data_IF_160274250970
#
_entry.id   IF_160274250970
#
_cell.length_a   1.000
_cell.length_b   1.000
_cell.length_c   1.000
_cell.angle_alpha   90.00
_cell.angle_beta   90.00
_cell.angle_gamma   90.00
#
_symmetry.space_group_name_H-M   'P 1'
#
loop_
_entity.id
_entity.type
_entity.pdbx_description
1 polymer ?
#
# COMPACT_ATOMS: atom_id res chain seq x y z
N UNK A 1 -9.86 7.28 -19.03
CA UNK A 1 -9.59 6.62 -17.45
C UNK A 1 -11.52 6.38 -17.28
N UNK A 2 -11.44 5.04 -15.91
CA UNK A 2 -12.76 4.94 -15.45
C UNK A 2 -13.53 5.61 -14.60
N UNK A 3 -12.30 5.49 -13.61
CA UNK A 3 -12.41 6.91 -12.29
C UNK A 3 -12.02 8.14 -12.57
N UNK A 4 -12.01 9.19 -11.95
CA UNK A 4 -11.57 10.28 -12.39
C UNK A 4 -11.93 11.70 -11.21
N UNK A 5 -11.06 11.85 -10.46
CA UNK A 5 -10.82 13.19 -9.72
C UNK A 5 -10.89 14.07 -9.60
N UNK A 6 -10.89 15.56 -10.15
CA UNK A 6 -10.77 16.84 -10.67
C UNK A 6 -10.92 17.54 -9.07
N UNK A 7 -9.59 17.75 -9.25
CA UNK A 7 -9.33 19.29 -7.94
C UNK A 7 -10.38 18.91 -6.75
N UNK A 8 -10.52 17.83 -6.13
CA UNK A 8 -11.59 17.07 -4.61
C UNK A 8 -10.38 17.81 -3.99
N UNK A 9 -11.78 18.97 -2.94
CA UNK A 9 -11.73 19.60 -1.85
C UNK A 9 -12.39 18.66 -0.82
N UNK A 10 -11.86 18.99 0.47
CA UNK A 10 -12.65 18.30 1.27
C UNK A 10 -12.52 18.67 2.61
N UNK A 11 -12.89 18.88 3.68
CA UNK A 11 -12.88 20.10 5.06
C UNK A 11 -13.85 19.84 6.55
N UNK A 12 -13.37 19.48 7.24
CA UNK A 12 -14.08 19.27 8.14
C UNK A 12 -12.94 20.08 9.37
N UNK A 13 -14.28 21.21 10.01
CA UNK A 13 -13.47 22.03 10.57
C UNK A 13 -12.58 22.70 10.08
N UNK A 14 -10.93 22.20 10.73
CA UNK A 14 -9.80 23.13 10.46
C UNK A 14 -8.81 22.02 9.52
N UNK A 15 -9.77 20.75 9.55
CA UNK A 15 -9.14 19.35 8.95
C UNK A 15 -9.32 19.39 7.20
N UNK A 16 -8.09 19.60 6.49
CA UNK A 16 -8.30 19.29 5.36
C UNK A 16 -8.22 17.90 4.62
N UNK A 17 -9.07 17.10 4.48
CA UNK A 17 -9.46 15.65 4.90
C UNK A 17 -8.79 15.28 2.95
N UNK A 18 -9.03 16.44 2.18
CA UNK A 18 -8.71 16.35 1.09
C UNK A 18 -8.10 18.06 0.45
N UNK A 19 -7.23 17.57 -0.01
CA UNK A 19 -6.49 19.33 -0.33
C UNK A 19 -6.02 18.91 -2.37
N UNK A 20 -6.96 19.73 -3.04
CA UNK A 20 -6.81 19.66 -4.50
C UNK A 20 -6.52 18.46 -4.98
N UNK A 21 -7.00 17.36 -4.92
CA UNK A 21 -7.00 15.62 -5.44
C UNK A 21 -6.81 15.70 -6.11
N UNK A 22 -6.35 15.16 -7.23
CA UNK A 22 -6.52 14.90 -8.87
C UNK A 22 -5.89 13.33 -8.81
N UNK A 23 -6.79 12.31 -9.70
CA UNK A 23 -6.17 11.60 -10.47
C UNK A 23 -7.17 10.57 -11.21
N UNK A 24 -6.57 9.44 -11.74
CA UNK A 24 -7.29 8.86 -12.83
C UNK A 24 -7.17 7.46 -12.74
N UNK A 25 -8.02 6.62 -12.55
CA UNK A 25 -7.90 5.13 -12.66
C UNK A 25 -8.60 4.72 -14.12
N UNK A 26 -7.28 3.48 -14.76
CA UNK A 26 -7.94 2.50 -15.45
C UNK A 26 -9.05 1.33 -15.24
N UNK A 27 -9.43 0.97 -16.43
CA UNK A 27 -10.92 0.19 -15.86
C UNK A 27 -10.13 -1.05 -15.78
N UNK A 28 -10.45 -2.06 -14.72
CA UNK A 28 -10.16 -3.49 -14.68
C UNK A 28 -9.05 -3.23 -13.32
N UNK A 29 -8.66 -2.16 -13.61
CA UNK A 29 -7.03 -2.13 -12.40
C UNK A 29 -7.86 -2.22 -11.16
N UNK A 30 -6.87 -2.60 -9.84
CA UNK A 30 -7.03 -2.95 -8.47
C UNK A 30 -5.93 -1.94 -8.35
N UNK A 31 -6.64 -0.85 -7.68
CA UNK A 31 -5.42 0.08 -6.97
C UNK A 31 -5.57 0.67 -5.27
N UNK A 32 -4.48 0.54 -4.93
CA UNK A 32 -3.66 0.74 -3.01
C UNK A 32 -3.85 1.99 -3.36
N UNK A 33 -4.90 2.48 -1.95
CA UNK A 33 -4.97 3.87 -1.57
C UNK A 33 -4.31 3.73 -0.42
N UNK A 34 -2.48 4.31 -0.44
CA UNK A 34 -1.96 4.13 0.80
C UNK A 34 -1.26 5.69 1.49
N UNK A 35 -1.17 5.19 2.93
CA UNK A 35 -0.83 6.59 3.35
C UNK A 35 -0.99 6.70 4.98
N UNK A 36 -0.53 7.59 5.88
CA UNK A 36 -0.71 7.17 7.44
C UNK A 36 -1.84 7.37 7.88
N UNK A 37 -2.19 6.78 8.95
CA UNK A 37 -3.48 7.44 9.50
C UNK A 37 -4.06 9.23 9.54
N UNK A 38 -5.18 9.56 9.17
CA UNK A 38 -5.60 10.75 8.78
C UNK A 38 -5.18 11.17 7.81
N UNK A 39 -4.54 10.78 6.57
CA UNK A 39 -4.05 11.28 5.37
C UNK A 39 -5.76 11.48 4.25
N UNK A 40 -6.63 11.21 4.78
CA UNK A 40 -7.57 11.27 4.04
C UNK A 40 -8.33 10.46 3.14
N UNK A 41 -7.56 8.86 3.01
CA UNK A 41 -7.85 8.10 2.40
C UNK A 41 -9.62 7.28 2.18
N UNK A 42 -9.67 7.19 3.74
CA UNK A 42 -11.51 6.90 4.15
C UNK A 42 -12.07 7.74 3.44
N UNK A 43 -11.83 9.16 2.98
CA UNK A 43 -12.59 10.57 3.36
C UNK A 43 -12.50 10.18 1.56
N UNK A 44 -11.92 10.35 0.56
CA UNK A 44 -11.49 9.78 -0.67
C UNK A 44 -12.56 8.50 -1.12
N UNK A 45 -12.67 7.37 -0.35
CA UNK A 45 -13.09 6.42 -1.16
C UNK A 45 -14.72 6.19 -0.64
N UNK A 46 -15.33 6.99 0.22
CA UNK A 46 -16.62 7.66 0.51
C UNK A 46 -16.57 8.62 -0.62
N UNK A 47 -15.90 9.46 -0.82
CA UNK A 47 -16.92 10.79 -1.81
C UNK A 47 -16.87 9.62 -2.88
N UNK A 48 -16.02 9.09 -3.42
CA UNK A 48 -16.30 8.06 -4.60
C UNK A 48 -17.61 7.30 -4.51
N UNK A 49 -17.94 6.70 -3.52
CA UNK A 49 -18.98 6.25 -2.97
C UNK A 49 -20.16 6.42 -3.22
N UNK A 50 -20.32 7.95 -2.68
CA UNK A 50 -21.34 8.83 -2.44
C UNK A 50 -21.87 8.40 -1.09
N UNK A 51 -21.02 8.16 -0.20
CA UNK A 51 -21.74 8.33 1.10
C UNK A 51 -21.00 9.66 2.30
N UNK A 52 -20.26 10.88 1.08
CA UNK A 52 -19.53 11.68 1.45
C UNK A 52 -19.87 12.73 0.16
N UNK A 53 -20.01 13.95 0.61
CA UNK A 53 -20.09 15.22 -0.91
C UNK A 53 -18.81 15.90 -0.48
N UNK A 54 -18.33 15.82 -1.40
CA UNK A 54 -16.73 16.70 -1.64
C UNK A 54 -17.21 18.40 -1.56
N UNK A 55 -16.14 18.69 -0.69
CA UNK A 55 -16.70 20.35 -0.84
C UNK A 55 -17.23 21.44 -2.46
N UNK A 56 -15.63 21.03 -3.12
CA UNK A 56 -15.73 21.24 -4.25
C UNK A 56 -15.12 20.18 -5.40
N UNK A 57 -15.03 20.45 -6.09
CA UNK A 57 -13.88 19.20 -7.65
C UNK A 57 -15.19 18.51 -7.62
N UNK A 58 -14.76 17.51 -8.83
CA UNK A 58 -15.57 16.48 -9.72
C UNK A 58 -15.37 15.07 -9.58
N UNK A 59 -16.44 14.16 -9.72
CA UNK A 59 -15.83 12.74 -9.25
C UNK A 59 -16.78 12.40 -10.69
N UNK A 60 -15.94 11.51 -11.42
CA UNK A 60 -16.26 11.13 -12.95
C UNK A 60 -16.48 9.64 -12.56
N UNK A 61 -17.36 8.81 -13.48
CA UNK A 61 -17.42 7.21 -13.37
C UNK A 61 -17.88 6.88 -14.52
N UNK A 62 -16.90 6.01 -15.45
CA UNK A 62 -17.07 6.03 -16.89
C UNK A 62 -17.70 7.37 -17.91
N UNK A 63 -17.17 8.04 -17.39
CA UNK A 63 -17.07 9.56 -18.21
C UNK A 63 -18.83 10.58 -17.91
N UNK A 64 -19.12 9.80 -17.01
CA UNK A 64 -20.18 10.88 -15.75
C UNK A 64 -19.87 11.13 -14.73
N UNK A 65 -20.01 12.86 -14.40
CA UNK A 65 -19.87 13.09 -13.18
C UNK A 65 -21.32 12.71 -12.49
N UNK A 66 -20.45 12.19 -11.21
CA UNK A 66 -21.26 11.50 -10.37
C UNK A 66 -21.62 12.06 -8.89
N UNK A 67 -21.16 13.67 -9.13
CA UNK A 67 -21.26 14.16 -7.52
C UNK A 67 -22.74 14.22 -6.45
N UNK A 68 -23.60 14.77 -7.98
CA UNK A 68 -24.96 14.55 -7.08
C UNK A 68 -25.94 13.24 -7.66
N UNK A 69 -25.39 12.35 -7.83
CA UNK A 69 -26.03 11.16 -7.91
C UNK A 69 -25.45 10.08 -6.63
N UNK A 70 -27.09 9.64 -5.92
CA UNK A 70 -27.28 8.91 -5.03
C UNK A 70 -26.10 7.62 -4.63
N UNK A 71 -25.80 7.47 -3.70
CA UNK A 71 -24.53 6.11 -3.45
C UNK A 71 -25.17 4.64 -4.26
N UNK A 72 -26.54 4.55 -4.11
CA UNK A 72 -27.54 3.19 -4.76
C UNK A 72 -27.44 3.47 -6.10
N UNK A 73 -27.39 4.70 -7.21
CA UNK A 73 -27.33 4.60 -8.35
C UNK A 73 -26.34 4.54 -8.47
N UNK A 74 -24.75 4.95 -7.98
CA UNK A 74 -23.34 4.66 -8.36
C UNK A 74 -23.35 2.99 -9.32
N UNK A 75 -23.54 2.38 -8.82
CA UNK A 75 -23.39 0.89 -9.28
C UNK A 75 -21.97 0.51 -8.98
N UNK A 76 -21.61 1.20 -7.47
CA UNK A 76 -20.60 0.66 -6.68
C UNK A 76 -20.99 -0.69 -5.61
N UNK A 77 -20.29 -1.34 -5.17
CA UNK A 77 -20.28 -2.30 -4.29
C UNK A 77 -18.73 -1.78 -3.40
N UNK A 78 -19.69 -1.52 -2.21
CA UNK A 78 -18.68 -1.06 -0.51
C UNK A 78 -18.95 -2.30 -0.16
N UNK A 79 -17.27 -2.56 0.42
CA UNK A 79 -17.14 -3.36 1.56
C UNK A 79 -16.50 -2.36 3.04
N UNK A 80 -17.00 -2.02 4.06
CA UNK A 80 -16.45 -1.52 5.00
C UNK A 80 -15.66 -2.21 6.09
N UNK A 81 -14.53 -1.53 6.45
CA UNK A 81 -13.44 -2.22 7.61
C UNK A 81 -13.92 -3.11 8.79
N UNK A 82 -15.34 -2.80 9.17
CA UNK A 82 -16.03 -3.60 10.21
C UNK A 82 -16.75 -4.42 9.50
N UNK A 83 -17.05 -5.31 8.40
CA UNK A 83 -17.52 -5.68 7.42
C UNK A 83 -19.25 -5.51 7.56
N UNK A 84 -19.40 -4.57 8.22
CA UNK A 84 -20.89 -4.64 8.57
C UNK A 84 -22.02 -5.24 8.02
N UNK A 85 -21.82 -6.21 8.46
CA UNK A 85 -22.90 -7.67 8.38
C UNK A 85 -23.91 -7.39 9.11
N UNK A 86 -25.35 -7.89 8.75
CA UNK A 86 -26.46 -7.89 9.40
C UNK A 86 -26.40 -8.90 10.17
N UNK A 87 -26.22 -8.60 11.91
CA UNK A 87 -26.28 -9.50 12.72
C UNK A 87 -26.85 -10.70 12.98
N UNK A 88 -28.08 -10.72 12.17
CA UNK A 88 -29.30 -11.40 12.58
C UNK A 88 -30.03 -12.65 11.53
N UNK A 89 -29.12 -11.87 9.97
CA UNK A 89 -29.04 -12.65 8.76
C UNK A 89 -28.30 -13.58 8.95
N UNK A 90 -28.70 -14.23 8.42
CA UNK A 90 -27.90 -15.23 7.70
C UNK A 90 -26.86 -15.34 6.56
N UNK A 91 -26.07 -15.85 6.08
CA UNK A 91 -24.93 -15.54 5.17
C UNK A 91 -25.82 -15.31 3.60
N UNK A 92 -26.61 -16.23 3.44
CA UNK A 92 -27.57 -16.33 2.27
C UNK A 92 -28.37 -14.99 2.53
N UNK A 93 -29.13 -14.41 3.41
CA UNK A 93 -29.20 -13.20 3.75
C UNK A 93 -28.64 -11.61 3.70
N UNK A 94 -27.52 -11.84 4.14
CA UNK A 94 -26.71 -10.91 3.80
C UNK A 94 -26.16 -10.97 2.54
N UNK A 95 -26.12 -11.82 1.61
CA UNK A 95 -25.58 -11.77 0.23
C UNK A 95 -27.05 -11.22 -0.41
N UNK A 96 -27.91 -11.47 -0.18
CA UNK A 96 -29.09 -11.45 -1.10
C UNK A 96 -29.66 -10.15 -0.64
N UNK A 97 -29.45 -9.52 0.49
CA UNK A 97 -29.94 -8.27 0.30
C UNK A 97 -30.19 -7.29 -0.21
N UNK A 98 -28.95 -6.78 -0.65
CA UNK A 98 -28.97 -5.82 -2.03
C UNK A 98 -30.19 -6.07 -3.44
N UNK A 99 -29.95 -7.85 -3.63
CA UNK A 99 -30.88 -8.28 -4.61
C UNK A 99 -32.29 -8.15 -4.38
N UNK A 100 -32.62 -8.34 -2.97
CA UNK A 100 -34.02 -8.23 -2.39
C UNK A 100 -34.40 -6.16 -2.12
N UNK A 101 -33.29 -5.58 -2.33
CA UNK A 101 -34.19 -3.99 -1.92
C UNK A 101 -34.15 -3.59 -3.64
N UNK A 102 -33.14 -4.08 -4.16
CA UNK A 102 -33.52 -3.86 -6.25
C UNK A 102 -35.02 -4.79 -6.94
N UNK A 103 -35.63 -5.54 -5.54
CA UNK A 103 -36.87 -6.27 -6.14
C UNK A 103 -36.42 -7.31 -7.24
N UNK A 104 -35.25 -7.86 -6.79
CA UNK A 104 -34.55 -9.10 -8.22
C UNK A 104 -35.86 -9.92 -7.90
N UNK A 105 -36.07 -10.66 -8.93
CA UNK A 105 -36.56 -11.71 -9.22
C UNK A 105 -36.13 -13.29 -8.35
N UNK A 106 -37.19 -13.79 -7.42
CA UNK A 106 -36.54 -14.94 -6.33
C UNK A 106 -35.62 -15.98 -6.92
N UNK A 107 -35.87 -16.21 -8.08
CA UNK A 107 -34.87 -17.35 -8.53
C UNK A 107 -33.77 -16.78 -8.97
N UNK A 108 -33.56 -15.90 -9.58
CA UNK A 108 -31.77 -15.07 -10.37
C UNK A 108 -31.31 -14.95 -8.67
N UNK A 109 -31.86 -14.10 -7.72
CA UNK A 109 -31.69 -14.32 -5.99
C UNK A 109 -30.87 -15.19 -5.51
N UNK A 110 -31.84 -16.47 -5.69
CA UNK A 110 -30.91 -17.81 -5.57
C UNK A 110 -29.80 -18.54 -6.11
N UNK A 111 -30.13 -18.46 -7.56
CA UNK A 111 -28.76 -18.60 -8.46
C UNK A 111 -27.74 -17.62 -8.12
N UNK A 112 -27.96 -16.78 -8.05
CA UNK A 112 -26.55 -15.63 -7.78
C UNK A 112 -26.15 -15.49 -6.62
N UNK A 113 -26.90 -15.85 -4.99
CA UNK A 113 -26.35 -16.37 -4.29
C UNK A 113 -25.74 -17.42 -3.82
N UNK A 114 -26.19 -18.77 -4.67
CA UNK A 114 -25.48 -19.80 -4.43
C UNK A 114 -24.09 -19.49 -5.20
N UNK A 115 -23.84 -18.94 -6.36
CA UNK A 115 -22.51 -18.50 -7.26
C UNK A 115 -21.93 -17.97 -6.49
N UNK A 116 -22.26 -16.92 -6.02
CA UNK A 116 -21.71 -16.23 -4.92
C UNK A 116 -20.47 -16.80 -3.76
N UNK A 117 -21.39 -17.84 -3.37
CA UNK A 117 -21.11 -18.65 -1.82
C UNK A 117 -20.15 -19.91 -2.55
N UNK A 118 -20.33 -20.11 -3.47
CA UNK A 118 -19.52 -20.82 -3.79
C UNK A 118 -17.85 -20.21 -5.00
N UNK A 119 -18.20 -19.05 -5.26
CA UNK A 119 -17.03 -18.69 -5.54
C UNK A 119 -15.99 -17.80 -4.53
N UNK A 120 -16.74 -17.47 -2.90
CA UNK A 120 -15.96 -16.87 -1.87
C UNK A 120 -15.41 -18.55 -0.84
N UNK A 121 -15.79 -19.77 -1.56
CA UNK A 121 -15.41 -21.28 -0.73
C UNK A 121 -16.13 -21.39 0.58
N UNK A 122 -17.39 -20.65 0.93
CA UNK A 122 -18.74 -20.68 1.71
C UNK A 122 -19.44 -21.88 1.68
N UNK A 123 -19.37 -22.51 0.51
CA UNK A 123 -20.62 -23.62 0.40
C UNK A 123 -21.02 -24.28 1.25
N UNK A 124 -22.02 -24.68 2.22
CA UNK A 124 -22.68 -25.67 3.11
C UNK A 124 -22.71 -24.41 4.42
N UNK A 125 -22.15 -23.11 4.66
CA UNK A 125 -22.31 -22.38 5.50
C UNK A 125 -23.40 -21.12 5.30
N UNK A 126 -24.57 -21.25 4.07
CA UNK A 126 -25.13 -20.56 3.59
C UNK A 126 -26.34 -19.93 4.80
N UNK A 127 -27.04 -20.85 5.75
CA UNK A 127 -27.86 -21.17 6.83
C UNK A 127 -26.84 -20.34 8.19
N UNK A 128 -25.28 -20.19 8.14
CA UNK A 128 -25.02 -19.81 9.53
C UNK A 128 -24.86 -18.34 9.40
N UNK A 129 -24.95 -17.90 10.52
CA UNK A 129 -24.59 -16.15 11.45
C UNK A 129 -23.37 -15.92 11.67
N UNK A 130 -23.38 -14.53 11.10
CA UNK A 130 -21.75 -14.05 11.55
C UNK A 130 -20.80 -14.32 12.47
N UNK A 131 -21.98 -14.40 14.14
CA UNK A 131 -21.36 -14.37 15.10
C UNK A 131 -20.53 -16.72 15.31
N UNK A 132 -20.83 -16.94 13.86
CA UNK A 132 -20.12 -18.51 13.63
C UNK A 132 -19.59 -18.38 12.83
N UNK A 133 -18.85 -17.29 12.39
CA UNK A 133 -17.65 -17.55 11.16
C UNK A 133 -16.41 -16.87 11.63
N UNK A 134 -15.70 -17.34 11.10
CA UNK A 134 -14.11 -16.26 12.07
C UNK A 134 -13.95 -15.29 10.90
N UNK A 135 -13.14 -14.62 11.17
CA UNK A 135 -12.75 -12.85 10.88
C UNK A 135 -12.72 -12.91 9.43
N UNK A 136 -11.96 -13.99 8.27
CA UNK A 136 -11.87 -14.14 7.25
C UNK A 136 -13.42 -14.45 6.45
N UNK A 137 -13.80 -15.25 7.05
CA UNK A 137 -15.28 -16.01 6.76
C UNK A 137 -16.03 -14.60 6.42
N UNK A 138 -16.46 -14.13 7.58
CA UNK A 138 -17.01 -12.69 7.64
C UNK A 138 -16.81 -11.47 6.50
N UNK A 139 -15.46 -11.58 6.70
CA UNK A 139 -14.91 -10.36 5.05
C UNK A 139 -14.92 -11.11 3.88
N UNK A 140 -15.28 -12.16 3.73
CA UNK A 140 -15.77 -13.06 2.07
C UNK A 140 -16.83 -12.96 1.81
N UNK A 141 -18.26 -13.03 3.20
CA UNK A 141 -19.46 -12.61 3.17
C UNK A 141 -19.60 -11.01 2.15
N UNK A 142 -18.88 -10.16 3.01
CA UNK A 142 -19.07 -8.83 3.23
C UNK A 142 -18.58 -8.57 1.56
N UNK A 143 -17.37 -9.00 0.86
CA UNK A 143 -16.85 -9.25 -0.38
C UNK A 143 -18.26 -9.50 -1.57
N UNK A 144 -18.37 -10.68 -0.75
CA UNK A 144 -20.11 -11.47 -1.71
C UNK A 144 -21.17 -10.55 -1.84
N UNK A 145 -21.75 -9.82 -0.68
CA UNK A 145 -22.48 -9.01 -0.52
C UNK A 145 -22.50 -7.95 -1.36
N UNK A 146 -21.38 -7.40 -0.87
CA UNK A 146 -20.66 -5.99 -1.99
C UNK A 146 -21.04 -6.43 -3.42
N UNK A 147 -20.23 -7.91 -4.39
CA UNK A 147 -20.58 -8.14 -5.39
C UNK A 147 -22.19 -8.49 -6.13
N UNK A 148 -23.10 -8.91 -4.74
CA UNK A 148 -24.28 -9.78 -5.27
C UNK A 148 -24.64 -8.93 -6.52
N UNK A 149 -25.38 -7.39 -6.10
CA UNK A 149 -26.08 -6.71 -7.40
C UNK A 149 -25.00 -6.69 -8.53
N UNK A 150 -24.02 -7.22 -9.00
CA UNK A 150 -22.93 -6.88 -10.36
C UNK A 150 -22.75 -5.40 -10.37
N UNK A 151 -21.52 -5.03 -9.08
CA UNK A 151 -21.41 -3.54 -9.54
C UNK A 151 -20.25 -3.52 -10.38
N UNK A 152 -19.83 -2.04 -11.12
CA UNK A 152 -18.85 -2.00 -11.88
C UNK A 152 -17.69 -1.65 -11.44
N UNK A 153 -18.01 -1.29 -9.97
CA UNK A 153 -16.50 -0.32 -9.42
C UNK A 153 -16.66 -1.39 -8.00
N UNK A 154 -15.65 -1.28 -7.03
CA UNK A 154 -15.59 -2.40 -6.28
C UNK A 154 -14.78 -1.47 -5.03
N UNK A 155 -15.23 -0.77 -3.96
CA UNK A 155 -14.75 -0.18 -2.76
C UNK A 155 -14.73 -0.72 -1.48
N UNK A 156 -13.04 -0.88 -1.05
CA UNK A 156 -12.71 -1.53 -0.10
C UNK A 156 -12.51 -0.67 0.92
N UNK A 157 -12.54 -0.57 2.42
CA UNK A 157 -12.09 0.50 3.45
C UNK A 157 -11.59 -0.61 4.14
N UNK A 158 -9.81 -0.35 4.11
CA UNK A 158 -9.08 -1.42 5.13
C UNK A 158 -9.50 -2.69 5.04
N UNK A 159 -9.66 -3.62 3.75
CA UNK A 159 -10.48 -5.08 4.10
C UNK A 159 -9.39 -5.74 4.48
N UNK A 160 -8.25 -5.56 4.88
CA UNK A 160 -7.18 -6.68 5.72
C UNK A 160 -6.92 -6.17 7.37
N UNK A 161 -7.54 -4.85 7.87
CA UNK A 161 -7.94 -4.94 9.26
C UNK A 161 -8.28 -6.22 10.30
N UNK A 162 -7.73 -6.47 11.08
CA UNK A 162 -8.53 -6.74 12.33
C UNK A 162 -8.28 -8.54 11.93
N UNK A 163 -7.40 -8.82 11.47
CA UNK A 163 -7.04 -10.41 10.99
C UNK A 163 -6.39 -10.66 11.46
N UNK A 164 -6.14 -11.82 12.06
CA UNK A 164 -4.22 -12.60 12.17
C UNK A 164 -3.46 -12.54 11.19
N UNK A 165 -2.19 -12.54 11.16
CA UNK A 165 -1.17 -12.28 10.17
C UNK A 165 -1.54 -13.35 8.93
N UNK A 166 -1.50 -14.78 9.65
CA UNK A 166 -1.65 -15.52 8.94
C UNK A 166 -2.29 -15.80 7.99
N UNK A 167 -4.07 -15.47 8.50
CA UNK A 167 -5.22 -15.41 7.79
C UNK A 167 -5.38 -14.36 6.41
N UNK A 168 -4.36 -13.53 6.96
CA UNK A 168 -4.22 -11.97 6.13
C UNK A 168 -3.55 -12.04 5.05
N UNK A 169 -1.90 -13.06 4.94
CA UNK A 169 -1.91 -13.65 3.60
C UNK A 169 -2.48 -14.27 2.76
N UNK A 170 -2.81 -15.42 3.20
CA UNK A 170 -4.31 -15.90 2.13
C UNK A 170 -5.34 -15.53 1.96
N UNK A 171 -5.50 -13.96 2.91
CA UNK A 171 -6.61 -13.20 2.19
C UNK A 171 -6.38 -12.39 1.12
N UNK A 172 -5.00 -11.71 1.06
CA UNK A 172 -4.78 -10.93 0.29
C UNK A 172 -4.57 -11.68 -1.42
N UNK A 173 -3.59 -13.22 -1.28
CA UNK A 173 -3.42 -13.74 -2.45
C UNK A 173 -5.08 -14.03 -2.91
N UNK A 174 -5.96 -14.10 -2.07
CA UNK A 174 -7.51 -14.76 -2.69
C UNK A 174 -8.18 -13.32 -3.18
N UNK A 175 -8.06 -11.91 -2.29
CA UNK A 175 -8.64 -10.97 -3.09
C UNK A 175 -8.28 -10.56 -4.00
N UNK A 176 -6.89 -10.34 -4.51
CA UNK A 176 -6.41 -10.23 -5.56
C UNK A 176 -6.54 -11.40 -6.87
N UNK A 177 -6.72 -12.76 -6.58
CA UNK A 177 -7.03 -13.71 -7.22
C UNK A 177 -8.57 -13.07 -7.86
N UNK A 178 -9.48 -12.94 -7.01
CA UNK A 178 -11.16 -12.71 -6.68
C UNK A 178 -10.94 -11.66 -7.97
N UNK A 179 -10.49 -10.85 -7.92
CA UNK A 179 -10.66 -9.65 -8.79
C UNK A 179 -10.38 -9.81 -10.09
N UNK A 180 -8.75 -9.81 -9.97
CA UNK A 180 -8.21 -10.37 -11.30
C UNK A 180 -9.49 -11.77 -12.15
N UNK A 181 -9.87 -12.79 -11.59
CA UNK A 181 -10.69 -13.21 -12.67
C UNK A 181 -11.91 -12.22 -12.88
N UNK A 182 -12.38 -11.79 -12.15
CA UNK A 182 -13.71 -10.90 -12.30
C UNK A 182 -13.33 -9.60 -13.00
N UNK A 183 -12.48 -9.57 -13.44
CA UNK A 183 -11.78 -8.28 -14.18
C UNK A 183 -12.85 -6.92 -13.87
N UNK A 184 -13.03 -6.44 -12.79
CA UNK A 184 -13.67 -5.88 -11.48
C UNK A 184 -12.73 -4.57 -11.15
N UNK A 185 -12.88 -3.31 -11.67
CA UNK A 185 -12.38 -2.13 -11.31
C UNK A 185 -12.39 -2.02 -9.62
N UNK A 186 -11.25 -1.93 -9.14
CA UNK A 186 -11.38 -1.85 -7.56
C UNK A 186 -10.19 -1.09 -7.03
N UNK A 187 -10.58 -0.37 -5.75
CA UNK A 187 -10.06 0.58 -4.88
C UNK A 187 -10.16 -0.02 -3.69
N UNK A 188 -8.74 -0.31 -3.00
CA UNK A 188 -8.80 -0.69 -1.54
C UNK A 188 -7.67 0.39 -0.48
N UNK A 189 -8.62 0.85 0.54
CA UNK A 189 -7.90 1.30 1.42
C UNK A 189 -6.60 1.14 1.83
N UNK A 190 -5.70 1.64 2.14
CA UNK A 190 -5.09 0.68 3.24
C UNK A 190 -3.74 1.30 4.33
N UNK A 191 -3.24 1.18 5.39
CA UNK A 191 -2.02 2.36 5.52
C UNK A 191 -0.99 1.25 5.97
N UNK A 192 -0.87 -0.28 6.04
CA UNK A 192 0.07 -1.43 5.69
C UNK A 192 0.56 -1.11 4.32
N UNK A 193 1.94 -1.05 3.93
CA UNK A 193 2.55 -0.69 2.68
C UNK A 193 3.41 -2.47 2.56
N UNK A 194 2.80 -3.72 2.80
CA UNK A 194 3.19 -4.82 2.64
C UNK A 194 1.79 -5.02 1.60
N UNK A 195 0.62 -4.60 2.31
CA UNK A 195 -0.47 -5.08 1.62
C UNK A 195 -0.71 -4.52 0.43
N UNK A 196 -0.37 -3.08 0.36
CA UNK A 196 -0.54 -2.34 -1.06
C UNK A 196 0.24 -2.62 -2.42
N UNK A 197 1.42 -2.90 -1.53
CA UNK A 197 2.82 -3.59 -2.47
C UNK A 197 2.55 -5.07 -3.30
N UNK A 198 1.80 -6.23 -2.63
CA UNK A 198 1.47 -7.52 -2.58
C UNK A 198 0.36 -7.51 -3.51
N UNK A 199 -0.67 -6.75 -3.10
CA UNK A 199 -2.20 -6.70 -3.95
C UNK A 199 -2.41 -5.54 -5.08
N UNK A 200 -2.19 -4.56 -5.01
CA UNK A 200 -2.18 -3.49 -5.67
C UNK A 200 -1.14 -3.93 -6.93
N UNK A 201 -2.22 -3.24 -8.33
CA UNK A 201 -1.42 -2.71 -9.68
C UNK A 201 -0.86 -1.71 -10.05
N UNK A 202 -1.32 -0.52 -8.97
CA UNK A 202 -1.08 0.73 -8.68
C UNK A 202 -1.36 1.15 -7.37
N UNK A 203 -0.26 1.98 -7.02
CA UNK A 203 -0.55 2.90 -5.93
C UNK A 203 -0.60 4.31 -5.92
N UNK A 204 -1.75 4.87 -5.08
CA UNK A 204 -1.57 5.99 -4.88
C UNK A 204 -1.68 6.75 -3.71
N UNK A 205 -0.27 7.09 -3.33
CA UNK A 205 0.32 7.54 -1.66
C UNK A 205 -0.36 8.95 -1.34
N UNK A 206 -1.06 8.64 -0.48
CA UNK A 206 -1.72 10.13 0.18
C UNK A 206 -1.30 10.67 1.29
N UNK A 207 -0.95 12.02 1.49
CA UNK A 207 -0.31 12.47 2.78
C UNK A 207 -0.98 14.03 3.22
N UNK A 208 -1.30 13.96 4.24
CA UNK A 208 -2.35 15.56 4.52
C UNK A 208 -2.89 15.70 4.16
N UNK A 209 -3.70 14.82 3.67
CA UNK A 209 -5.04 14.91 2.17
C UNK A 209 -4.55 15.62 0.76
N UNK A 210 -3.32 15.28 0.53
CA UNK A 210 -2.70 15.85 -1.15
C UNK A 210 -2.11 13.90 -1.22
N UNK A 211 -2.18 13.66 -3.03
CA UNK A 211 -1.52 13.16 -3.38
C UNK A 211 0.03 13.56 -3.20
N UNK A 212 0.90 12.36 -2.95
CA UNK A 212 2.38 12.34 -2.99
C UNK A 212 2.77 11.98 -4.58
N UNK A 213 2.44 10.68 -5.10
CA UNK A 213 2.86 9.98 -6.49
C UNK A 213 1.99 8.78 -6.77
N UNK A 214 1.84 8.41 -7.89
CA UNK A 214 1.10 7.31 -8.18
C UNK A 214 1.91 6.72 -9.23
N UNK A 215 2.06 5.21 -9.06
CA UNK A 215 2.90 4.19 -9.95
C UNK A 215 2.66 3.19 -9.75
N UNK A 216 3.17 2.04 -10.41
CA UNK A 216 3.56 0.84 -9.78
C UNK A 216 3.72 0.40 -8.58
N UNK A 217 3.94 -0.39 -8.40
CA UNK A 217 4.45 -0.67 -6.70
C UNK A 217 5.60 -0.82 -6.16
N UNK A 218 6.44 -0.92 -7.35
CA UNK A 218 8.26 -1.19 -8.03
C UNK A 218 8.36 0.09 -8.77
N UNK A 219 7.60 1.15 -9.19
CA UNK A 219 8.37 2.14 -9.61
C UNK A 219 8.37 3.10 -8.43
N UNK A 220 6.87 3.32 -7.70
CA UNK A 220 7.01 3.94 -6.33
C UNK A 220 7.84 3.94 -5.11
N UNK A 221 8.40 2.55 -5.19
CA UNK A 221 9.43 2.48 -4.24
C UNK A 221 10.80 2.91 -4.72
N UNK A 222 11.12 2.61 -6.22
CA UNK A 222 12.49 2.62 -7.11
C UNK A 222 12.81 4.07 -7.04
N UNK A 223 11.75 4.89 -7.67
CA UNK A 223 11.88 6.27 -8.29
C UNK A 223 10.95 7.27 -7.10
N UNK A 224 10.76 7.12 -5.88
CA UNK A 224 10.01 8.13 -5.03
C UNK A 224 10.31 9.68 -5.12
N UNK A 225 9.25 9.99 -5.57
CA UNK A 225 8.79 11.69 -6.53
C UNK A 225 9.26 12.79 -5.47
N UNK A 226 8.99 12.57 -4.20
CA UNK A 226 8.70 13.39 -2.92
C UNK A 226 9.53 13.10 -1.63
N UNK A 227 9.91 13.63 -1.10
CA UNK A 227 11.07 13.26 0.12
C UNK A 227 9.95 12.63 1.29
N UNK A 228 8.73 12.91 0.90
CA UNK A 228 7.90 12.12 2.10
C UNK A 228 7.68 10.46 1.49
N UNK A 229 7.25 10.00 0.48
CA UNK A 229 7.43 8.79 -0.33
C UNK A 229 8.47 8.26 -0.33
N UNK A 230 9.82 9.02 -0.49
CA UNK A 230 10.89 7.90 -0.14
C UNK A 230 11.50 7.87 1.24
N UNK A 231 10.83 8.61 2.49
CA UNK A 231 10.70 8.37 3.69
C UNK A 231 9.71 7.07 3.90
N UNK A 232 8.69 6.66 3.65
CA UNK A 232 7.74 6.46 3.97
C UNK A 232 7.32 4.69 3.48
N UNK A 233 8.71 4.11 3.21
CA UNK A 233 8.15 2.51 2.38
C UNK A 233 9.61 2.18 3.71
N UNK A 234 9.46 1.53 4.61
CA UNK A 234 10.38 0.72 4.85
C UNK A 234 10.87 0.65 6.20
N UNK A 235 12.06 0.47 6.37
CA UNK A 235 12.68 1.38 7.42
C UNK A 235 13.70 2.05 6.98
N UNK A 236 13.86 3.22 7.20
CA UNK A 236 14.78 3.92 6.42
C UNK A 236 15.28 4.82 7.79
N UNK A 237 17.08 5.39 7.10
CA UNK A 237 18.38 6.08 7.59
C UNK A 237 18.29 7.49 7.51
N UNK A 238 17.70 8.23 8.15
CA UNK A 238 17.88 9.86 7.85
C UNK A 238 19.24 10.12 7.99
N UNK A 239 19.69 10.56 7.26
CA UNK A 239 21.46 11.18 7.06
C UNK A 239 21.55 12.70 6.76
N UNK A 240 21.71 13.08 7.90
CA UNK A 240 21.92 14.68 7.91
C UNK A 240 22.98 15.33 6.89
N UNK A 241 24.08 14.29 6.70
CA UNK A 241 25.27 14.61 6.19
C UNK A 241 25.55 13.50 5.48
N UNK A 242 25.19 13.30 4.03
CA UNK A 242 25.32 12.36 3.38
C UNK A 242 26.68 12.15 2.66
N UNK A 243 27.73 13.23 2.88
CA UNK A 243 29.29 13.45 1.91
C UNK A 243 29.75 12.26 3.18
N UNK A 244 29.58 12.17 4.69
CA UNK A 244 30.61 11.05 5.10
C UNK A 244 30.70 10.04 4.24
N UNK A 245 30.01 9.74 3.45
CA UNK A 245 29.90 8.55 2.23
C UNK A 245 30.76 8.81 1.37
N UNK A 246 31.61 8.35 0.67
CA UNK A 246 32.42 8.27 -0.56
C UNK A 246 31.35 8.24 -1.92
N UNK A 247 31.99 8.89 -2.69
CA UNK A 247 31.14 8.54 -4.01
C UNK A 247 29.75 8.92 -4.33
N UNK A 248 29.33 10.22 -3.69
CA UNK A 248 27.70 10.32 -3.38
C UNK A 248 28.22 12.35 -4.42
N UNK A 249 27.86 12.66 -5.45
CA UNK A 249 27.80 13.85 -5.68
C UNK A 249 26.71 14.78 -5.18
N UNK A 250 27.64 16.20 -5.20
CA UNK A 250 26.47 16.77 -4.10
C UNK A 250 25.32 18.07 -4.76
N UNK A 251 24.36 17.68 -4.10
CA UNK A 251 22.77 18.12 -4.67
C UNK A 251 22.71 19.69 -4.11
N UNK A 252 22.66 20.65 -5.19
CA UNK A 252 22.60 21.63 -4.76
C UNK A 252 21.21 22.04 -4.09
N UNK A 253 21.40 22.27 -3.04
CA UNK A 253 20.22 22.92 -2.09
C UNK A 253 19.69 21.84 -1.61
N UNK A 254 20.20 20.49 -1.11
CA UNK A 254 20.32 18.85 -0.88
C UNK A 254 20.36 19.32 0.40
N UNK A 255 19.17 18.99 1.63
CA UNK A 255 19.57 18.80 2.73
C UNK A 255 19.58 17.58 3.20
N UNK A 256 19.22 16.20 2.95
CA UNK A 256 19.02 15.43 3.98
C UNK A 256 19.49 14.30 2.83
N UNK A 257 19.62 13.04 3.68
CA UNK A 257 19.48 11.91 2.51
C UNK A 257 19.01 10.99 3.38
N UNK A 258 18.05 9.69 2.88
CA UNK A 258 17.48 8.88 2.94
C UNK A 258 17.48 7.47 2.53
N UNK A 259 18.30 6.76 3.18
CA UNK A 259 18.91 5.60 2.97
C UNK A 259 17.73 4.26 3.34
N UNK A 260 17.97 3.09 2.72
CA UNK A 260 16.82 2.38 3.02
C UNK A 260 18.04 1.07 3.30
N UNK A 261 17.81 -0.21 4.28
CA UNK A 261 18.69 -1.25 4.98
C UNK A 261 19.14 -2.02 3.47
N UNK A 262 18.12 -2.22 2.61
CA UNK A 262 18.22 -2.83 1.45
C UNK A 262 19.84 -2.41 0.47
N UNK A 263 19.98 -0.97 0.08
CA UNK A 263 21.45 -0.30 0.15
C UNK A 263 22.31 -0.53 0.79
N UNK A 264 22.49 -0.76 1.90
CA UNK A 264 23.44 -0.32 2.50
C UNK A 264 24.28 -2.13 2.91
N UNK A 265 25.34 -2.23 2.27
CA UNK A 265 25.87 -3.54 2.26
C UNK A 265 27.06 -3.62 3.76
N UNK A 266 27.06 -4.47 4.78
CA UNK A 266 27.81 -4.17 5.80
C UNK A 266 28.74 -5.73 5.14
N UNK A 267 30.25 -5.58 5.41
CA UNK A 267 30.74 -6.82 5.41
C UNK A 267 31.86 -6.68 6.53
N UNK A 268 32.72 -7.56 6.82
CA UNK A 268 33.13 -7.55 7.99
C UNK A 268 34.75 -7.23 6.89
N UNK A 269 35.51 -6.65 8.28
CA UNK A 269 36.99 -6.50 7.63
C UNK A 269 37.85 -7.47 6.70
N UNK A 270 37.24 -9.00 7.08
CA UNK A 270 38.35 -10.20 6.33
C UNK A 270 37.36 -10.74 4.87
N UNK A 271 36.00 -10.37 4.98
CA UNK A 271 35.62 -11.04 3.68
C UNK A 271 35.90 -9.87 2.40
N UNK A 272 35.98 -10.57 1.71
CA UNK A 272 36.09 -9.79 0.04
C UNK A 272 34.94 -9.04 -0.11
N UNK A 273 34.74 -7.86 -0.28
CA UNK A 273 34.55 -6.83 -1.17
C UNK A 273 34.72 -5.80 -2.16
N UNK A 274 33.40 -6.30 -3.13
CA UNK A 274 33.80 -5.45 -4.10
C UNK A 274 34.04 -4.01 -4.53
N UNK A 275 33.56 -3.20 -3.43
CA UNK A 275 33.79 -1.79 -3.39
C UNK A 275 34.68 -1.57 -2.11
N UNK A 276 35.85 -2.29 -1.70
CA UNK A 276 36.61 -1.99 -0.24
C UNK A 276 36.81 -0.88 0.13
N UNK A 277 37.42 0.14 -1.28
CA UNK A 277 38.06 1.18 -1.59
C UNK A 277 37.03 2.44 -1.25
N UNK A 278 35.73 2.17 -1.87
CA UNK A 278 34.71 2.97 -1.55
C UNK A 278 33.78 2.85 -0.17
N UNK A 279 34.09 2.24 0.59
CA UNK A 279 33.49 1.42 1.85
C UNK A 279 33.80 2.74 2.99
N UNK A 280 33.09 3.08 4.30
CA UNK A 280 33.64 3.89 5.17
C UNK A 280 33.48 2.89 6.35
N UNK A 281 33.95 2.98 7.45
CA UNK A 281 34.36 2.01 8.26
C UNK A 281 33.12 2.51 9.79
N UNK A 282 32.55 1.84 10.00
CA UNK A 282 31.11 1.83 10.83
C UNK A 282 31.32 0.32 12.06
N UNK A 283 30.92 0.95 12.95
CA UNK A 283 30.48 -0.23 14.38
C UNK A 283 29.27 -0.51 14.31
N UNK A 284 28.93 -2.00 14.30
CA UNK A 284 28.12 -2.63 14.62
C UNK A 284 27.17 -2.23 16.07
N UNK A 285 26.57 -1.66 16.53
CA UNK A 285 26.05 -1.02 17.61
C UNK A 285 24.13 -2.29 17.97
N UNK A 286 23.70 -2.89 16.46
CA UNK A 286 22.49 -3.49 17.13
C UNK A 286 22.71 -4.39 16.13
N UNK A 287 22.45 -6.05 16.79
CA UNK A 287 22.01 -6.99 15.83
C UNK A 287 20.94 -7.80 16.44
N UNK A 288 19.87 -7.71 14.98
CA UNK A 288 18.25 -8.09 15.27
C UNK A 288 17.77 -9.44 14.17
N UNK A 289 17.80 -10.69 15.06
CA UNK A 289 17.60 -11.43 14.11
C UNK A 289 15.74 -11.38 13.61
N UNK A 290 15.65 -11.38 12.61
CA UNK A 290 14.25 -10.98 11.46
C UNK A 290 13.89 -12.23 11.15
N UNK A 291 13.62 -13.76 10.90
CA UNK A 291 13.29 -14.98 10.50
C UNK A 291 14.57 -15.09 9.25
N UNK A 292 14.56 -14.58 8.11
CA UNK A 292 15.15 -14.71 6.98
C UNK A 292 16.22 -13.91 7.03
N UNK A 293 16.76 -13.24 7.68
CA UNK A 293 17.89 -12.34 8.04
C UNK A 293 18.10 -11.66 9.14
N UNK A 294 19.62 -11.00 9.10
CA UNK A 294 20.03 -10.08 10.69
C UNK A 294 19.71 -8.88 10.00
N UNK A 295 18.93 -7.89 11.24
CA UNK A 295 18.60 -6.64 11.32
C UNK A 295 19.97 -5.98 11.97
N UNK A 296 20.63 -5.17 10.73
CA UNK A 296 21.81 -4.39 12.11
C UNK A 296 21.79 -2.84 11.66
N UNK A 297 21.90 -2.66 13.33
CA UNK A 297 22.07 -0.76 13.08
C UNK A 297 23.73 -1.04 13.02
N UNK A 298 24.10 0.04 12.34
CA UNK A 298 25.37 0.31 12.53
C UNK A 298 26.01 1.77 12.26
N UNK A 299 27.02 2.13 13.42
CA UNK A 299 27.29 3.55 13.43
C UNK A 299 28.19 4.16 12.32
N UNK A 300 28.31 4.90 11.74
CA UNK A 300 28.88 5.85 10.60
C UNK A 300 29.19 7.05 11.20
N UNK A 301 30.56 7.11 11.71
CA UNK A 301 30.85 8.51 12.44
C UNK A 301 29.47 9.19 13.09
N UNK A 302 28.81 10.36 13.19
CA UNK A 302 27.25 10.63 13.87
C UNK A 302 26.15 10.09 13.70
N UNK A 303 25.94 9.11 12.22
CA UNK A 303 25.13 8.75 11.55
C UNK A 303 24.91 7.44 12.20
N UNK A 304 23.57 7.22 12.52
CA UNK A 304 23.30 5.55 12.26
C UNK A 304 22.18 4.57 11.10
N UNK A 305 22.49 3.57 10.27
CA UNK A 305 21.89 3.46 9.28
C UNK A 305 21.38 1.87 9.87
N UNK A 306 20.17 1.60 9.57
CA UNK A 306 19.69 0.37 9.09
C UNK A 306 20.27 -0.50 7.84
N UNK A 307 20.54 -1.89 8.06
CA UNK A 307 21.29 -2.43 7.33
C UNK A 307 20.63 -3.94 7.38
N UNK A 308 20.54 -4.87 5.81
CA UNK A 308 20.03 -6.16 6.15
C UNK A 308 21.33 -7.10 5.71
N UNK A 309 21.57 -8.04 6.61
CA UNK A 309 22.67 -9.32 6.32
C UNK A 309 21.74 -10.48 5.69
N UNK A 310 22.14 -11.29 5.41
CA UNK A 310 21.81 -12.94 5.02
C UNK A 310 22.51 -13.56 5.61
N UNK A 311 21.67 -14.62 6.27
CA UNK A 311 22.11 -15.80 7.41
C UNK A 311 23.21 -16.60 6.69
N UNK A 312 23.28 -16.68 5.35
CA UNK A 312 24.21 -17.52 4.71
C UNK A 312 26.26 -16.89 4.97
N UNK A 313 25.54 -15.44 5.08
CA UNK A 313 27.40 -14.47 5.52
C UNK A 313 27.69 -14.68 6.87
N UNK A 314 28.71 -15.21 7.12
CA UNK A 314 29.34 -14.83 8.15
C UNK A 314 28.85 -13.72 9.27
N UNK A 315 28.08 -14.38 10.66
CA UNK A 315 27.36 -13.55 11.31
C UNK A 315 28.08 -12.63 12.09
N UNK A 316 28.02 -10.94 12.09
CA UNK A 316 28.25 -9.87 12.52
C UNK A 316 28.26 -10.20 14.42
N UNK A 317 28.77 -9.47 15.13
CA UNK A 317 28.63 -9.10 16.48
C UNK A 317 28.64 -7.79 16.93
N UNK A 318 27.65 -7.08 17.94
CA UNK A 318 27.60 -5.91 18.49
C UNK A 318 29.23 -5.43 19.04
N UNK A 319 29.18 -4.27 19.04
CA UNK A 319 30.71 -3.99 19.09
C UNK A 319 31.40 -4.05 17.65
N UNK A 320 31.41 -4.75 16.64
CA UNK A 320 32.29 -5.29 15.81
C UNK A 320 32.50 -4.08 14.60
N UNK A 321 33.61 -3.66 14.71
CA UNK A 321 34.27 -3.22 13.42
C UNK A 321 34.31 -3.62 11.75
N UNK A 322 33.24 -2.84 10.74
CA UNK A 322 32.72 -3.46 9.47
C UNK A 322 32.90 -2.57 8.82
N UNK A 323 33.48 -2.60 7.55
CA UNK A 323 33.10 -1.87 6.17
C UNK A 323 31.41 -1.97 5.61
N UNK A 324 31.25 -0.45 5.69
CA UNK A 324 30.34 0.17 5.22
C UNK A 324 29.89 0.49 3.98
N UNK A 325 29.24 0.26 2.96
CA UNK A 325 29.03 0.44 1.47
C UNK A 325 27.46 0.46 1.44
N UNK A 326 27.32 2.39 0.86
CA UNK A 326 25.86 2.84 0.77
C UNK A 326 25.79 2.47 -0.90
N UNK A 327 25.18 1.71 -1.16
CA UNK A 327 24.84 1.68 -3.10
C UNK A 327 23.62 3.09 -3.50
N UNK A 328 23.19 3.42 -2.85
CA UNK A 328 22.21 4.77 -3.34
C UNK A 328 21.43 5.47 -2.08
N UNK A 329 21.32 6.84 -2.63
CA UNK A 329 20.37 7.56 -1.16
C UNK A 329 19.25 7.99 -2.00
N UNK A 330 18.40 8.82 -1.29
CA UNK A 330 17.42 9.51 -1.72
C UNK A 330 18.08 10.90 -1.32
N UNK A 331 18.00 12.15 -2.09
CA UNK A 331 18.85 13.04 -1.48
C UNK A 331 17.12 14.53 -1.30
N UNK A 332 16.57 15.05 0.13
CA UNK A 332 15.90 15.54 -0.44
C UNK A 332 15.84 16.96 -0.61
N UNK A 333 15.16 17.79 -1.32
CA UNK A 333 15.36 19.19 -1.62
C UNK A 333 13.73 19.86 -1.66
N UNK A 334 14.09 20.45 -0.43
CA UNK A 334 12.57 20.83 0.09
C UNK A 334 11.27 19.73 -0.06
N UNK A 335 10.40 19.47 -0.77
CA UNK A 335 9.54 18.51 -0.45
C UNK A 335 9.91 17.23 -2.25
N UNK A 336 10.70 17.24 -3.26
CA UNK A 336 11.54 16.49 -4.11
C UNK A 336 12.69 15.55 -3.35
N UNK A 337 12.30 14.12 -3.99
CA UNK A 337 13.76 13.28 -3.86
C UNK A 337 14.28 12.88 -4.80
N UNK A 338 16.14 13.00 -4.85
CA UNK A 338 16.27 12.88 -6.02
C UNK A 338 17.23 11.84 -5.62
N UNK A 339 17.46 10.75 -6.46
CA UNK A 339 17.96 9.50 -6.59
C UNK A 339 19.10 9.51 -6.85
N UNK A 340 20.83 9.01 -5.89
CA UNK A 340 21.53 9.63 -5.78
C UNK A 340 22.48 8.13 -5.76
N UNK A 341 23.17 7.63 -6.98
CA UNK A 341 23.48 5.93 -6.96
C UNK A 341 25.14 6.73 -6.70
N UNK A 342 26.03 5.59 -6.22
CA UNK A 342 26.80 5.59 -5.90
C UNK A 342 28.05 5.99 -7.08
N UNK A 343 28.56 6.26 -7.01
CA UNK A 343 29.49 6.39 -8.61
C UNK A 343 30.84 5.47 -8.99
N UNK A 344 31.18 5.02 -7.79
CA UNK A 344 32.66 3.72 -7.60
C UNK A 344 31.25 2.66 -8.46
N UNK A 345 29.85 2.52 -8.21
CA UNK A 345 29.21 1.50 -8.98
C UNK A 345 28.80 1.69 -10.86
N UNK A 346 29.40 2.71 -10.68
CA UNK A 346 29.79 3.15 -12.27
C UNK A 346 30.35 2.32 -13.17
N UNK A 347 31.76 2.51 -12.36
CA UNK A 347 32.81 2.40 -13.09
C UNK A 347 32.90 1.01 -13.79
N UNK A 348 31.83 0.10 -13.21
CA UNK A 348 31.72 -1.27 -13.71
C UNK A 348 31.02 -1.38 -14.98
N UNK A 349 30.23 -0.59 -15.34
CA UNK A 349 29.27 -0.55 -16.53
C UNK A 349 30.55 -0.34 -17.74
N UNK A 350 30.84 0.41 -17.69
CA UNK A 350 32.31 1.05 -18.88
C UNK A 350 33.12 -0.12 -19.19
N UNK A 351 33.38 -1.46 -18.83
CA UNK A 351 34.12 -2.21 -18.81
C UNK A 351 33.34 -3.53 -19.15
N UNK A 352 32.75 -3.63 -20.20
CA UNK A 352 32.11 -4.75 -21.20
C UNK A 352 32.36 -4.04 -22.67
#
# INVERSE_FOLDING_TARGET
MYVELKNINKTYGDYKASDNVSFGIEKGKLIGLLGPSGSGKTTILRMIAGLEQPDSGEIIIDGRVVNDVPASERGIGFVFQNYALFRYMTVYDNIAFGLKVQKADKKYIKQRVMKLVELIGLKGLEKRYPSQLSGGQRQRVAFARALAPNPQLLLLDEPFAAIDAKIRTELRSWLKDMIEKLGITSIFVTHDQDEAIEVADEIIITNRGRIEQKGTPLEVYQNPETAFTAGFFGQTSVIDNYQVFNHFEEVPGGEKAIVRPEFVKVTKKNEEQKYKSSATEGVVERVAFRGSSLELKVRVGDTVLSARRSLDEEPVREGEVVDVFVQRIFVTKGNEAVLLHNTAMVEDWLVI
#
